data_IF_937377149640
#
_entry.id   IF_937377149640
#
_cell.length_a   1.000
_cell.length_b   1.000
_cell.length_c   1.000
_cell.angle_alpha   90.00
_cell.angle_beta   90.00
_cell.angle_gamma   90.00
#
_symmetry.space_group_name_H-M   'P 1'
#
loop_
_entity.id
_entity.type
_entity.pdbx_description
1 polymer ?
#
# COMPACT_ATOMS: atom_id res chain seq x y z
N UNK A 1 -35.70 18.00 1.40
CA UNK A 1 -35.33 17.22 1.95
C UNK A 1 -35.16 18.25 3.06
N UNK A 2 -35.12 18.65 4.55
CA UNK A 2 -34.52 19.37 5.06
C UNK A 2 -33.23 19.00 6.00
N UNK A 3 -32.42 19.66 6.12
CA UNK A 3 -31.00 18.89 6.99
C UNK A 3 -31.84 19.36 8.48
N UNK A 4 -31.98 18.66 9.40
CA UNK A 4 -32.11 18.87 10.60
C UNK A 4 -30.77 19.03 11.72
N UNK A 5 -29.77 19.59 12.06
CA UNK A 5 -28.87 19.72 12.98
C UNK A 5 -29.78 19.72 14.32
N UNK A 6 -29.03 18.71 14.93
CA UNK A 6 -29.44 18.62 16.19
C UNK A 6 -28.22 18.56 17.30
N UNK A 7 -27.51 19.87 18.11
CA UNK A 7 -26.49 19.91 19.29
C UNK A 7 -27.65 20.49 20.16
N UNK A 8 -27.46 19.66 21.37
CA UNK A 8 -27.34 20.17 22.65
C UNK A 8 -26.48 19.35 24.13
N UNK A 9 -26.73 19.99 25.24
CA UNK A 9 -25.58 19.63 25.88
C UNK A 9 -26.06 20.35 27.64
N UNK A 10 -25.75 19.50 28.50
CA UNK A 10 -25.89 20.22 29.58
C UNK A 10 -27.44 19.54 30.51
N UNK A 11 -27.31 19.81 31.84
CA UNK A 11 -26.80 18.68 33.03
C UNK A 11 -27.24 18.66 34.00
N UNK A 12 -26.65 17.78 35.46
CA UNK A 12 -26.91 17.70 36.72
C UNK A 12 -27.81 16.65 36.53
N UNK A 13 -28.17 16.40 37.72
CA UNK A 13 -27.22 15.74 38.91
C UNK A 13 -27.97 15.04 40.13
N UNK A 14 -28.28 13.92 41.29
CA UNK A 14 -28.14 13.65 42.22
C UNK A 14 -28.27 12.02 42.06
N UNK A 15 -27.49 11.61 43.40
CA UNK A 15 -27.45 10.41 43.82
C UNK A 15 -28.58 9.74 45.59
N UNK A 16 -28.75 9.19 46.21
CA UNK A 16 -27.83 7.77 46.25
C UNK A 16 -28.75 6.28 46.67
N UNK A 17 -27.71 5.40 46.88
CA UNK A 17 -28.14 4.79 47.58
C UNK A 17 -29.20 3.56 46.84
N UNK A 18 -29.24 1.87 47.40
CA UNK A 18 -28.79 0.76 48.16
C UNK A 18 -28.94 -0.88 48.14
N UNK A 19 -27.68 -1.34 48.09
CA UNK A 19 -27.72 -2.57 49.11
C UNK A 19 -27.94 -3.86 47.65
N UNK A 20 -26.95 -4.71 47.45
CA UNK A 20 -27.33 -6.36 47.21
C UNK A 20 -28.23 -7.50 47.89
N UNK A 21 -28.48 -8.27 48.07
CA UNK A 21 -27.88 -9.51 47.19
C UNK A 21 -28.51 -10.78 46.40
N UNK A 22 -27.95 -11.75 46.18
CA UNK A 22 -28.53 -13.61 45.98
C UNK A 22 -29.06 -13.43 44.28
N UNK A 23 -28.72 -14.95 43.73
CA UNK A 23 -28.20 -15.98 44.06
C UNK A 23 -27.62 -17.03 42.93
N UNK A 24 -27.21 -18.20 43.40
CA UNK A 24 -27.45 -19.76 42.70
C UNK A 24 -26.60 -19.60 41.24
N UNK A 25 -25.82 -20.78 40.94
CA UNK A 25 -25.13 -21.61 41.44
C UNK A 25 -24.47 -22.37 40.14
N UNK A 26 -23.46 -23.23 40.47
CA UNK A 26 -22.78 -24.27 39.71
C UNK A 26 -22.68 -25.88 40.53
N UNK A 27 -22.85 -26.71 40.06
CA UNK A 27 -22.20 -28.20 40.56
C UNK A 27 -21.42 -28.66 40.18
N UNK A 28 -20.37 -29.38 40.83
CA UNK A 28 -19.28 -30.16 40.24
C UNK A 28 -19.34 -31.51 40.11
N UNK A 29 -18.95 -32.36 39.36
CA UNK A 29 -18.67 -33.74 39.31
C UNK A 29 -17.07 -34.18 39.07
N UNK A 30 -16.62 -35.12 39.15
CA UNK A 30 -14.77 -35.58 39.46
C UNK A 30 -14.28 -36.93 39.40
N UNK A 31 -13.50 -36.82 38.96
CA UNK A 31 -12.27 -38.06 38.94
C UNK A 31 -10.81 -37.56 38.18
N UNK A 32 -9.92 -37.89 38.63
CA UNK A 32 -9.58 -39.23 38.97
C UNK A 32 -8.98 -39.69 37.90
N UNK A 33 -7.54 -40.01 37.58
CA UNK A 33 -6.08 -39.81 37.95
C UNK A 33 -5.04 -40.37 37.11
N UNK A 34 -3.63 -40.24 37.50
CA UNK A 34 -2.80 -40.65 38.12
C UNK A 34 -1.60 -40.07 37.75
N UNK A 35 -0.22 -40.27 38.96
CA UNK A 35 1.24 -40.41 38.60
C UNK A 35 1.64 -40.25 37.53
N UNK A 36 2.75 -39.33 37.73
CA UNK A 36 3.62 -38.59 38.97
C UNK A 36 4.90 -37.98 37.70
N UNK A 37 6.26 -36.96 37.96
CA UNK A 37 6.69 -37.65 39.36
C UNK A 37 7.78 -35.93 39.75
N UNK A 38 8.51 -36.44 40.75
CA UNK A 38 9.41 -34.86 40.80
C UNK A 38 11.51 -35.17 40.96
N UNK A 39 11.54 -34.42 40.60
CA UNK A 39 12.88 -34.28 41.76
C UNK A 39 13.64 -32.73 41.72
N UNK A 40 14.68 -32.33 42.70
CA UNK A 40 15.04 -30.96 43.13
C UNK A 40 16.35 -30.79 43.39
N UNK A 41 16.43 -28.92 43.32
CA UNK A 41 18.15 -28.15 43.40
C UNK A 41 18.81 -28.90 44.43
N UNK A 42 19.98 -28.66 44.58
CA UNK A 42 20.37 -27.34 45.41
C UNK A 42 21.40 -26.26 45.00
N UNK A 43 20.96 -25.17 45.42
CA UNK A 43 22.34 -24.37 45.28
C UNK A 43 23.66 -24.19 46.40
N UNK A 44 24.77 -23.28 45.19
CA UNK A 44 26.18 -22.67 46.01
C UNK A 44 26.01 -21.44 45.50
N UNK A 45 26.84 -20.63 46.50
CA UNK A 45 27.17 -19.43 45.99
C UNK A 45 28.68 -18.71 46.11
N UNK A 46 29.09 -17.47 45.69
CA UNK A 46 30.40 -16.90 45.47
C UNK A 46 31.65 -17.22 44.73
N UNK A 47 32.65 -16.66 44.06
CA UNK A 47 33.45 -15.12 44.64
C UNK A 47 33.19 -13.88 43.63
N UNK A 48 34.14 -13.06 44.22
CA UNK A 48 33.77 -11.95 43.57
C UNK A 48 35.47 -12.32 42.70
N UNK A 49 35.41 -11.18 41.44
CA UNK A 49 36.59 -10.52 41.29
C UNK A 49 36.29 -8.59 40.38
N UNK A 50 36.73 -7.92 40.22
CA UNK A 50 36.62 -6.92 39.46
C UNK A 50 38.39 -6.54 38.70
N UNK A 51 37.89 -6.24 37.81
CA UNK A 51 38.59 -5.34 37.20
C UNK A 51 37.71 -4.31 35.61
N UNK A 52 38.18 -3.05 35.63
CA UNK A 52 38.37 -2.33 34.64
C UNK A 52 38.79 -2.73 33.72
N UNK A 53 38.01 -2.00 32.34
CA UNK A 53 38.78 -2.03 31.00
C UNK A 53 38.21 -1.13 30.18
N UNK A 54 37.86 -0.49 29.19
CA UNK A 54 36.55 0.33 28.48
C UNK A 54 36.72 -0.54 26.90
N UNK A 55 35.82 -0.66 26.26
CA UNK A 55 34.89 -1.18 25.01
C UNK A 55 34.43 -0.15 24.67
N UNK A 56 34.80 0.30 23.69
CA UNK A 56 33.85 1.38 23.00
C UNK A 56 32.75 0.48 21.79
N UNK A 57 31.95 0.86 22.33
CA UNK A 57 30.60 0.14 21.38
C UNK A 57 30.24 1.19 20.46
N UNK A 58 31.21 1.29 19.78
CA UNK A 58 30.44 1.89 18.36
C UNK A 58 28.88 1.30 17.81
N UNK A 59 28.46 2.52 17.65
CA UNK A 59 27.19 2.52 17.11
C UNK A 59 27.11 1.97 15.50
N UNK A 60 26.28 0.70 15.02
CA UNK A 60 26.25 0.09 13.57
C UNK A 60 25.19 1.49 12.98
N UNK A 61 25.94 2.15 12.01
CA UNK A 61 25.74 2.79 10.88
C UNK A 61 24.71 2.03 9.91
N UNK A 62 23.55 2.57 10.00
CA UNK A 62 22.51 1.57 9.32
C UNK A 62 22.38 3.08 8.07
N UNK A 63 23.66 2.99 7.23
CA UNK A 63 23.17 3.89 5.43
C UNK A 63 22.02 2.85 5.29
N UNK A 64 20.72 3.43 4.80
CA UNK A 64 19.39 3.11 3.82
C UNK A 64 20.42 3.29 2.58
N UNK A 65 20.78 2.25 1.91
CA UNK A 65 20.74 2.63 0.51
C UNK A 65 19.79 3.17 -0.30
N UNK A 66 18.68 3.57 -0.42
CA UNK A 66 17.85 4.04 -1.40
C UNK A 66 18.71 3.93 -2.65
N UNK A 67 18.85 3.16 -3.76
CA UNK A 67 19.04 2.98 -4.72
C UNK A 67 18.01 4.15 -5.80
N UNK A 68 18.70 5.18 -6.00
CA UNK A 68 18.01 5.84 -6.88
C UNK A 68 18.69 5.50 -8.19
N UNK A 69 17.36 4.89 -8.71
CA UNK A 69 17.85 4.07 -10.19
C UNK A 69 18.30 5.55 -11.48
N UNK A 70 19.55 5.16 -11.56
CA UNK A 70 20.26 6.56 -12.73
C UNK A 70 19.66 6.32 -13.63
N UNK A 71 19.58 7.18 -14.93
CA UNK A 71 19.29 7.72 -16.00
C UNK A 71 20.13 7.04 -17.16
N UNK A 72 20.97 5.76 -16.27
CA UNK A 72 21.92 4.84 -17.49
C UNK A 72 21.47 3.76 -17.90
N UNK A 73 20.06 3.05 -16.89
CA UNK A 73 20.28 1.61 -16.79
C UNK A 73 19.46 0.78 -18.00
N UNK A 74 18.84 1.94 -18.98
CA UNK A 74 18.16 1.11 -20.34
C UNK A 74 19.04 -0.09 -20.64
N UNK A 75 20.39 0.70 -21.16
CA UNK A 75 21.88 0.12 -22.00
C UNK A 75 22.25 -1.49 -21.40
N UNK A 76 21.89 -1.87 -20.20
CA UNK A 76 22.25 -2.60 -18.94
C UNK A 76 21.12 -4.08 -19.44
N UNK A 77 20.30 -3.54 -19.34
CA UNK A 77 18.68 -4.37 -19.34
C UNK A 77 18.96 -5.33 -20.74
N UNK A 78 19.29 -4.56 -21.57
CA UNK A 78 18.97 -5.51 -23.22
C UNK A 78 17.62 -5.64 -24.21
N UNK A 79 16.85 -4.78 -23.54
CA UNK A 79 15.44 -5.10 -23.90
C UNK A 79 15.64 -3.62 -25.21
N UNK A 80 14.90 -4.48 -26.00
CA UNK A 80 14.81 -3.48 -27.48
C UNK A 80 13.06 -2.51 -26.85
N UNK A 81 13.63 -1.17 -27.77
CA UNK A 81 12.25 -0.58 -27.50
C UNK A 81 11.28 -0.79 -28.32
N UNK A 82 11.46 -1.40 -29.45
CA UNK A 82 10.49 -1.96 -29.72
C UNK A 82 9.33 -3.27 -29.19
N UNK A 83 10.15 -3.89 -28.14
CA UNK A 83 9.06 -4.52 -27.01
C UNK A 83 8.75 -3.65 -26.16
N UNK A 84 9.42 -2.79 -25.84
CA UNK A 84 9.15 -1.66 -24.53
C UNK A 84 7.59 -1.11 -25.15
N UNK A 85 7.69 -0.91 -26.78
CA UNK A 85 6.58 -0.37 -26.97
C UNK A 85 5.12 -1.21 -27.02
N UNK A 86 5.59 -2.72 -27.29
CA UNK A 86 4.93 -3.86 -27.21
C UNK A 86 4.00 -3.66 -25.78
N UNK A 87 5.05 -3.85 -25.22
CA UNK A 87 4.53 -4.17 -23.43
C UNK A 87 3.43 -2.66 -23.30
N UNK A 88 3.93 -1.75 -23.74
CA UNK A 88 3.19 -0.60 -23.71
C UNK A 88 1.70 -0.61 -23.86
N UNK A 89 2.03 -0.49 -24.97
CA UNK A 89 1.05 -1.18 -25.67
C UNK A 89 -0.14 -2.30 -25.53
N UNK A 90 0.33 -3.11 -24.56
CA UNK A 90 -0.19 -4.10 -23.94
C UNK A 90 -1.06 -3.38 -22.59
N UNK A 91 -0.18 -3.11 -21.77
CA UNK A 91 -0.69 -2.08 -20.74
C UNK A 91 -1.40 -1.36 -20.66
N UNK A 92 -1.61 -0.03 -21.86
CA UNK A 92 -2.31 0.06 -21.87
C UNK A 92 -4.26 -0.29 -21.88
N UNK A 93 -4.37 -1.78 -22.61
CA UNK A 93 -5.44 -2.27 -22.90
C UNK A 93 -5.67 -2.66 -21.53
N UNK A 94 -4.90 -3.30 -20.62
CA UNK A 94 -5.15 -3.25 -19.15
C UNK A 94 -5.75 -2.30 -18.55
N UNK A 95 -5.23 -1.04 -18.81
CA UNK A 95 -5.59 -0.21 -18.04
C UNK A 95 -7.17 -0.20 -18.35
N UNK A 96 -7.49 -0.23 -19.55
CA UNK A 96 -8.72 0.51 -20.35
C UNK A 96 -10.40 -0.56 -20.19
N UNK A 97 -9.40 -2.05 -20.27
CA UNK A 97 -10.71 -3.39 -19.43
C UNK A 97 -10.76 -3.05 -18.08
N UNK A 98 -9.46 -2.53 -17.05
CA UNK A 98 -9.69 -2.73 -15.63
C UNK A 98 -10.84 -1.67 -15.83
N UNK A 99 -10.72 -0.55 -15.73
CA UNK A 99 -11.07 0.80 -16.12
C UNK A 99 -13.07 0.93 -16.60
N UNK A 100 -12.98 -0.16 -17.57
CA UNK A 100 -14.32 -0.60 -18.08
C UNK A 100 -14.93 -1.29 -16.71
N UNK A 101 -14.32 -2.10 -16.32
CA UNK A 101 -14.68 -2.92 -14.76
C UNK A 101 -15.25 -2.23 -14.09
N UNK A 102 -14.29 -1.38 -13.43
CA UNK A 102 -14.44 -0.29 -12.16
C UNK A 102 -15.40 0.64 -12.11
N UNK A 103 -15.56 1.42 -13.53
CA UNK A 103 -16.95 2.11 -13.69
C UNK A 103 -18.35 1.65 -14.03
N UNK A 104 -18.78 0.00 -14.02
CA UNK A 104 -19.66 -0.41 -13.80
C UNK A 104 -19.68 -0.66 -12.19
N UNK A 105 -19.26 -0.44 -11.17
CA UNK A 105 -19.30 -0.64 -9.79
C UNK A 105 -19.26 0.75 -9.04
N UNK A 106 -18.39 1.66 -9.84
CA UNK A 106 -17.86 2.92 -8.92
C UNK A 106 -19.24 3.98 -8.69
N UNK A 107 -19.57 4.05 -7.74
CA UNK A 107 -20.80 4.92 -7.04
C UNK A 107 -22.10 4.21 -7.68
N UNK A 108 -22.01 2.69 -7.98
CA UNK A 108 -23.82 2.54 -7.46
C UNK A 108 -24.07 1.99 -6.23
N UNK A 109 -25.39 1.96 -6.30
CA UNK A 109 -26.15 1.45 -5.35
C UNK A 109 -26.07 0.16 -5.39
N UNK A 110 -25.60 -0.74 -4.85
CA UNK A 110 -26.06 -2.69 -5.16
C UNK A 110 -26.51 -2.64 -3.45
N UNK A 111 -27.65 -3.03 -3.59
CA UNK A 111 -28.29 -3.88 -2.60
C UNK A 111 -27.17 -5.03 -1.92
N UNK A 112 -26.68 -4.59 -0.52
CA UNK A 112 -25.61 -5.63 0.23
C UNK A 112 -26.32 -7.01 0.29
N UNK A 113 -25.74 -7.52 -0.93
CA UNK A 113 -26.12 -9.42 -0.79
C UNK A 113 -25.45 -10.17 0.80
N UNK A 114 -26.32 -10.32 2.13
CA UNK A 114 -25.42 -10.79 3.00
C UNK A 114 -24.82 -12.01 2.92
N UNK A 115 -23.61 -11.87 1.98
CA UNK A 115 -22.54 -12.64 2.05
C UNK A 115 -21.10 -12.42 2.56
N UNK A 116 -20.74 -12.60 3.39
CA UNK A 116 -19.98 -11.48 3.91
C UNK A 116 -18.51 -11.64 3.32
N UNK A 117 -18.01 -12.21 2.45
CA UNK A 117 -16.74 -11.98 1.98
C UNK A 117 -17.24 -10.69 0.25
N UNK A 118 -18.23 -10.74 0.00
CA UNK A 118 -18.91 -10.06 -1.17
C UNK A 118 -19.28 -8.63 -1.17
N UNK A 119 -18.12 -7.71 -0.73
CA UNK A 119 -17.97 -6.52 -0.98
C UNK A 119 -18.31 -5.64 -2.41
N UNK A 120 -18.99 -4.69 -2.95
CA UNK A 120 -18.82 -3.86 -4.15
C UNK A 120 -17.33 -3.41 -4.91
N UNK A 121 -16.35 -3.21 -3.59
CA UNK A 121 -15.08 -3.11 -4.39
C UNK A 121 -14.32 -4.24 -4.57
N UNK A 122 -14.28 -5.29 -3.53
CA UNK A 122 -14.15 -6.87 -3.33
C UNK A 122 -14.19 -7.17 -5.12
N UNK A 123 -15.57 -7.65 -5.55
CA UNK A 123 -16.27 -7.58 -6.82
C UNK A 123 -15.64 -6.87 -7.70
N UNK A 124 -15.52 -5.50 -7.99
CA UNK A 124 -15.01 -4.69 -8.51
C UNK A 124 -13.38 -5.43 -8.72
N UNK A 125 -12.93 -5.75 -8.10
CA UNK A 125 -11.11 -5.87 -8.07
C UNK A 125 -11.13 -7.10 -8.78
N UNK A 126 -11.93 -7.80 -8.07
CA UNK A 126 -11.22 -8.82 -8.89
C UNK A 126 -12.06 -9.54 -10.39
N UNK A 127 -13.09 -8.53 -10.32
CA UNK A 127 -13.37 -8.41 -11.60
C UNK A 127 -12.65 -7.92 -12.91
N UNK A 128 -12.10 -6.77 -12.45
CA UNK A 128 -10.87 -5.74 -12.62
C UNK A 128 -9.27 -6.54 -13.36
N UNK A 129 -8.94 -7.51 -12.32
CA UNK A 129 -7.97 -7.95 -12.48
C UNK A 129 -7.70 -9.26 -13.66
N UNK A 130 -9.03 -10.12 -13.39
CA UNK A 130 -9.19 -11.12 -14.16
C UNK A 130 -9.10 -10.87 -15.88
N UNK A 131 -9.54 -9.56 -15.98
CA UNK A 131 -9.95 -8.83 -17.24
C UNK A 131 -8.64 -8.59 -17.75
N UNK A 132 -7.51 -7.93 -16.82
CA UNK A 132 -6.29 -7.66 -17.15
C UNK A 132 -5.38 -9.07 -17.47
N UNK A 133 -5.49 -10.21 -16.63
CA UNK A 133 -4.56 -11.39 -16.45
C UNK A 133 -5.12 -12.00 -17.77
N UNK A 134 -6.24 -12.09 -18.60
CA UNK A 134 -6.60 -12.49 -19.87
C UNK A 134 -5.81 -11.92 -21.01
N UNK A 135 -5.71 -10.63 -20.95
CA UNK A 135 -4.97 -9.96 -21.83
C UNK A 135 -3.98 -10.26 -22.06
N UNK A 136 -3.09 -10.56 -20.73
CA UNK A 136 -1.49 -10.68 -20.30
C UNK A 136 -1.59 -11.93 -20.82
N UNK A 137 -2.48 -13.25 -20.62
CA UNK A 137 -2.01 -14.33 -20.84
C UNK A 137 -2.28 -14.69 -22.40
N UNK A 138 -3.10 -13.90 -23.23
CA UNK A 138 -3.04 -14.20 -24.37
C UNK A 138 -2.05 -13.09 -25.29
N UNK A 139 -1.40 -12.45 -24.88
CA UNK A 139 -0.19 -11.47 -25.38
C UNK A 139 1.16 -12.15 -24.79
N UNK A 140 1.41 -12.45 -24.02
CA UNK A 140 2.31 -13.00 -23.12
C UNK A 140 2.33 -13.64 -22.30
N UNK A 141 2.00 -15.68 -22.75
CA UNK A 141 1.25 -16.60 -22.27
C UNK A 141 2.66 -17.41 -21.12
N UNK A 142 4.01 -16.60 -21.27
CA UNK A 142 4.80 -17.10 -20.41
C UNK A 142 5.56 -16.04 -19.43
N UNK A 143 4.73 -14.81 -19.53
CA UNK A 143 4.76 -14.21 -18.42
C UNK A 143 4.62 -13.90 -16.80
N UNK A 144 4.46 -13.78 -15.79
CA UNK A 144 3.87 -14.50 -14.53
C UNK A 144 3.23 -13.27 -14.08
N UNK A 145 1.97 -12.81 -13.73
CA UNK A 145 1.28 -12.06 -12.92
C UNK A 145 1.16 -12.38 -10.95
N UNK A 146 1.22 -11.33 -10.37
CA UNK A 146 1.46 -11.20 -9.23
C UNK A 146 0.18 -9.71 -8.71
N UNK A 147 -0.84 -10.94 -8.30
CA UNK A 147 -2.19 -9.80 -7.85
C UNK A 147 -2.28 -9.33 -6.59
N UNK A 148 -3.35 -8.79 -6.07
CA UNK A 148 -3.63 -8.33 -4.68
C UNK A 148 -4.15 -9.65 -3.94
N UNK A 149 -5.31 -10.30 -4.40
CA UNK A 149 -5.69 -12.00 -4.29
C UNK A 149 -5.48 -12.83 -4.63
N UNK A 150 -5.07 -13.31 -5.43
CA UNK A 150 -4.69 -14.66 -6.01
C UNK A 150 -2.98 -14.78 -6.18
N UNK A 151 -2.15 -13.87 -5.33
CA UNK A 151 -0.96 -13.84 -5.35
C UNK A 151 -0.21 -14.17 -6.91
N UNK A 152 0.86 -15.24 -6.69
CA UNK A 152 1.54 -15.55 -7.76
C UNK A 152 0.64 -16.62 -8.57
N UNK A 153 0.66 -16.21 -10.38
CA UNK A 153 0.46 -16.89 -10.94
C UNK A 153 1.60 -16.53 -12.65
N UNK A 154 1.99 -17.97 -12.74
CA UNK A 154 2.54 -18.43 -13.75
C UNK A 154 2.49 -20.35 -14.10
N UNK A 155 2.46 -20.14 -15.61
CA UNK A 155 2.46 -21.46 -16.36
C UNK A 155 3.84 -22.05 -16.22
N UNK A 156 5.09 -21.52 -16.04
CA UNK A 156 6.50 -21.39 -16.40
C UNK A 156 6.98 -21.51 -14.87
N UNK A 157 7.68 -22.39 -14.91
CA UNK A 157 8.80 -22.72 -13.15
C UNK A 157 9.36 -21.50 -12.75
N UNK A 158 10.26 -20.74 -14.16
CA UNK A 158 10.03 -19.68 -13.83
C UNK A 158 10.32 -18.50 -15.04
N UNK A 159 9.93 -17.08 -14.66
CA UNK A 159 9.24 -16.23 -15.65
C UNK A 159 10.24 -15.13 -14.92
N UNK A 160 10.90 -14.37 -16.39
CA UNK A 160 11.97 -13.23 -16.29
C UNK A 160 11.23 -11.67 -16.53
N UNK A 161 9.78 -12.09 -16.84
CA UNK A 161 8.78 -11.16 -16.92
C UNK A 161 7.84 -11.17 -16.18
N UNK A 162 7.18 -10.16 -15.15
CA UNK A 162 5.98 -10.18 -14.14
C UNK A 162 5.56 -9.07 -14.18
N UNK A 163 4.54 -9.58 -14.44
CA UNK A 163 2.94 -8.15 -14.24
C UNK A 163 2.72 -8.08 -12.84
N UNK A 164 3.24 -7.20 -12.34
CA UNK A 164 2.17 -6.80 -10.75
C UNK A 164 1.06 -6.01 -10.87
N UNK A 165 0.27 -6.54 -10.51
CA UNK A 165 -1.50 -5.32 -10.39
C UNK A 165 -1.64 -5.09 -9.23
N UNK A 166 -2.72 -4.37 -9.14
CA UNK A 166 -3.01 -3.91 -7.99
C UNK A 166 -4.98 -2.66 -8.48
N UNK A 167 -5.79 -3.31 -8.59
CA UNK A 167 -7.24 -2.97 -9.60
C UNK A 167 -7.48 -1.62 -8.75
N UNK A 168 -7.53 -1.84 -7.38
CA UNK A 168 -8.37 -0.22 -6.78
C UNK A 168 -7.48 -0.36 -5.48
N UNK A 169 -6.63 0.04 -6.02
CA UNK A 169 -5.47 1.08 -4.98
C UNK A 169 -6.13 1.87 -4.44
N UNK A 170 -6.28 2.30 -3.03
CA UNK A 170 -7.63 3.24 -2.40
C UNK A 170 -8.93 3.09 -2.30
N UNK A 171 -8.96 1.96 -2.05
CA UNK A 171 -10.18 1.03 -1.86
C UNK A 171 -11.26 1.81 -0.99
N UNK A 172 -10.58 2.64 -0.20
CA UNK A 172 -11.54 3.32 0.94
C UNK A 172 -12.16 4.57 0.16
N UNK A 173 -11.06 5.46 -1.15
CA UNK A 173 -11.58 6.53 -2.07
C UNK A 173 -12.40 5.89 -2.77
N UNK A 174 -12.74 4.48 -3.47
CA UNK A 174 -13.73 4.01 -4.46
C UNK A 174 -15.05 3.75 -3.32
N UNK A 175 -15.19 3.22 -2.38
CA UNK A 175 -15.92 2.76 -1.22
C UNK A 175 -17.27 4.02 -0.74
N UNK A 176 -16.11 5.47 -0.54
CA UNK A 176 -16.58 6.64 0.10
C UNK A 176 -16.97 7.42 -1.60
N UNK A 177 -16.82 7.03 -2.71
CA UNK A 177 -17.01 7.59 -3.74
C UNK A 177 -16.46 9.02 -4.21
N UNK A 178 -15.26 8.74 -3.57
CA UNK A 178 -14.03 9.88 -4.01
C UNK A 178 -13.15 8.95 -5.51
N UNK A 179 -13.54 9.65 -6.28
CA UNK A 179 -12.30 9.50 -7.66
C UNK A 179 -11.10 9.28 -7.54
N UNK A 180 -10.63 9.32 -6.28
CA UNK A 180 -9.32 9.76 -6.29
C UNK A 180 -8.48 8.70 -5.67
N UNK A 181 -8.73 7.25 -6.34
CA UNK A 181 -8.26 6.15 -5.86
C UNK A 181 -7.21 5.88 -7.64
N UNK A 182 -6.82 4.81 -7.60
CA UNK A 182 -6.33 4.54 -9.03
C UNK A 182 -6.03 2.46 -9.52
N UNK A 183 -5.90 2.14 -10.36
CA UNK A 183 -5.31 1.09 -10.97
C UNK A 183 -4.08 1.17 -11.40
N UNK A 184 -2.92 0.52 -10.54
CA UNK A 184 -1.87 0.37 -10.67
C UNK A 184 -1.43 -1.39 -11.84
N UNK A 185 -0.32 -0.76 -12.56
CA UNK A 185 -0.21 -2.15 -13.28
C UNK A 185 1.55 -1.66 -13.36
N UNK A 186 2.34 -2.68 -13.11
CA UNK A 186 3.44 -2.49 -13.50
C UNK A 186 4.43 -3.90 -14.34
N UNK A 187 5.07 -3.83 -15.27
CA UNK A 187 5.83 -4.74 -15.82
C UNK A 187 7.56 -4.67 -14.89
N UNK A 188 7.75 -5.95 -14.47
CA UNK A 188 9.24 -5.93 -14.23
C UNK A 188 9.89 -7.18 -15.54
N UNK A 189 11.57 -6.96 -15.15
CA UNK A 189 11.81 -7.85 -16.00
C UNK A 189 13.36 -7.85 -14.73
N UNK A 190 13.43 -8.80 -14.88
CA UNK A 190 14.42 -9.71 -13.52
C UNK A 190 13.97 -9.33 -12.56
N UNK A 191 12.65 -8.85 -11.78
CA UNK A 191 12.47 -8.04 -10.66
C UNK A 191 13.03 -6.42 -10.54
N UNK A 192 13.49 -6.39 -11.61
CA UNK A 192 13.81 -4.40 -11.86
C UNK A 192 12.17 -4.24 -12.63
N UNK A 193 11.87 -2.93 -11.80
CA UNK A 193 10.67 -2.56 -13.04
C UNK A 193 11.05 -1.86 -14.48
N UNK A 194 9.74 -1.99 -15.26
CA UNK A 194 10.31 -1.46 -16.54
C UNK A 194 9.23 -0.48 -17.04
N UNK A 195 8.49 -0.81 -17.16
CA UNK A 195 7.27 -0.12 -17.38
C UNK A 195 5.79 0.02 -16.01
N UNK A 196 5.62 0.84 -15.68
CA UNK A 196 4.21 1.26 -15.07
C UNK A 196 3.09 2.12 -15.46
N UNK A 197 1.85 2.35 -14.90
CA UNK A 197 0.58 2.98 -14.98
C UNK A 197 -0.14 3.12 -14.01
N UNK A 198 -0.36 4.90 -13.54
CA UNK A 198 -1.39 5.05 -12.69
C UNK A 198 -2.31 5.33 -13.80
N UNK A 199 -4.15 4.14 -13.65
CA UNK A 199 -4.88 5.20 -14.24
C UNK A 199 -5.78 5.48 -13.11
N UNK A 200 -6.76 6.60 -13.75
CA UNK A 200 -7.83 7.48 -12.70
C UNK A 200 -8.88 6.65 -13.73
N UNK A 201 -9.86 5.55 -13.38
CA UNK A 201 -10.91 5.38 -14.91
C UNK A 201 -11.94 6.22 -15.18
N UNK A 202 -12.30 7.02 -13.91
CA UNK A 202 -13.19 7.95 -13.64
C UNK A 202 -12.56 9.14 -14.13
N UNK A 203 -11.62 9.69 -13.80
CA UNK A 203 -11.05 11.18 -14.34
C UNK A 203 -10.54 10.98 -15.31
N UNK A 204 -10.45 9.79 -16.00
CA UNK A 204 -9.65 9.64 -17.41
C UNK A 204 -8.30 9.90 -17.58
N UNK A 205 -7.40 9.93 -16.76
CA UNK A 205 -5.61 10.00 -16.31
C UNK A 205 -5.19 9.06 -16.10
N UNK A 206 -4.11 8.96 -17.25
CA UNK A 206 -3.27 7.76 -17.15
C UNK A 206 -1.52 8.50 -17.19
N UNK A 207 -0.88 8.13 -16.23
CA UNK A 207 0.40 8.33 -16.07
C UNK A 207 1.07 6.64 -16.21
N UNK A 208 1.65 6.78 -17.50
CA UNK A 208 2.33 6.16 -18.39
C UNK A 208 4.20 6.63 -17.87
N UNK A 209 4.66 5.52 -17.45
CA UNK A 209 6.32 5.40 -17.20
C UNK A 209 6.82 3.50 -17.62
N UNK A 210 8.18 4.83 -18.58
CA UNK A 210 9.07 3.38 -19.25
C UNK A 210 10.02 3.69 -18.75
N UNK A 211 11.12 2.87 -18.79
CA UNK A 211 12.30 2.88 -18.36
C UNK A 211 13.39 3.29 -19.37
N UNK A 212 13.74 4.75 -18.53
CA UNK A 212 14.70 5.82 -19.43
C UNK A 212 14.30 6.21 -20.66
N UNK A 213 12.68 6.09 -20.45
CA UNK A 213 12.10 7.34 -21.15
C UNK A 213 11.15 8.73 -20.61
N UNK A 214 11.07 9.57 -21.09
CA UNK A 214 10.36 10.57 -19.94
C UNK A 214 8.21 10.01 -19.41
N UNK A 215 8.09 9.78 -18.02
CA UNK A 215 6.77 9.50 -18.10
C UNK A 215 6.03 10.57 -19.10
N UNK A 216 4.86 10.26 -18.96
CA UNK A 216 3.64 11.22 -19.61
C UNK A 216 2.52 10.97 -18.81
N UNK A 217 1.93 11.99 -19.22
CA UNK A 217 0.46 11.73 -18.60
C UNK A 217 -0.82 12.21 -20.21
N UNK A 218 -1.71 11.05 -19.71
CA UNK A 218 -2.50 10.96 -21.28
C UNK A 218 -1.46 11.19 -22.34
N UNK A 219 -0.66 10.92 -22.41
CA UNK A 219 0.52 10.61 -23.73
C UNK A 219 0.99 12.32 -23.54
N UNK A 220 1.45 13.19 -22.95
CA UNK A 220 2.14 14.60 -22.60
C UNK A 220 3.20 14.18 -22.07
N UNK A 221 4.15 14.32 -22.41
CA UNK A 221 5.58 14.29 -21.46
C UNK A 221 5.05 15.30 -19.92
N UNK A 222 5.74 14.69 -18.87
CA UNK A 222 5.34 15.35 -17.36
C UNK A 222 6.64 15.43 -17.03
N UNK A 223 6.77 16.18 -16.23
CA UNK A 223 8.28 16.24 -14.97
C UNK A 223 8.10 16.64 -14.00
N UNK A 224 8.55 16.56 -12.26
CA UNK A 224 8.36 16.96 -11.41
C UNK A 224 9.33 18.32 -11.21
N UNK A 225 9.07 19.72 -10.46
CA UNK A 225 9.13 20.20 -10.27
C UNK A 225 10.22 20.42 -9.35
N UNK A 226 11.38 21.40 -9.03
CA UNK A 226 12.35 21.47 -8.48
C UNK A 226 11.69 22.39 -6.95
N UNK A 227 12.29 21.85 -5.67
CA UNK A 227 11.96 22.55 -4.71
C UNK A 227 12.86 22.83 -3.79
N UNK A 228 13.41 24.45 -3.29
CA UNK A 228 14.66 24.51 -3.10
C UNK A 228 15.02 24.41 -1.28
N UNK A 229 13.65 23.87 -0.60
CA UNK A 229 13.86 23.62 0.86
C UNK A 229 12.73 23.17 1.31
N UNK A 230 12.68 21.95 2.27
CA UNK A 230 11.87 21.07 2.92
C UNK A 230 10.74 21.87 3.75
N UNK A 231 10.88 23.15 3.74
CA UNK A 231 10.09 24.25 3.99
C UNK A 231 8.91 25.07 3.13
N UNK A 232 9.64 24.72 1.90
CA UNK A 232 8.38 25.04 0.94
C UNK A 232 7.87 23.59 0.13
N UNK A 233 7.87 22.61 0.62
CA UNK A 233 7.41 21.54 0.01
C UNK A 233 5.70 21.29 0.31
N UNK A 234 5.13 21.01 -0.33
CA UNK A 234 3.80 20.35 -0.25
C UNK A 234 4.03 18.88 -0.31
N UNK A 235 3.53 18.46 1.43
CA UNK A 235 3.59 17.00 1.24
C UNK A 235 2.46 15.82 0.81
N UNK A 236 2.16 15.00 0.79
CA UNK A 236 0.97 14.23 0.97
C UNK A 236 1.39 13.08 1.57
N UNK A 237 0.40 12.38 2.18
CA UNK A 237 0.29 10.61 2.65
C UNK A 237 -1.11 10.28 2.94
N UNK A 238 -1.82 9.44 2.51
CA UNK A 238 -3.02 8.33 2.49
C UNK A 238 -3.74 9.06 3.84
N UNK A 239 -2.77 8.54 4.94
CA UNK A 239 -3.63 8.89 6.19
C UNK A 239 -2.34 9.48 7.58
N UNK A 240 -2.92 10.00 8.54
CA UNK A 240 -2.10 10.13 9.68
C UNK A 240 -2.19 8.73 10.49
N UNK A 241 -3.12 8.05 9.96
CA UNK A 241 -3.22 6.90 10.89
C UNK A 241 -2.37 5.74 10.47
N UNK A 242 -2.19 5.97 9.46
CA UNK A 242 -1.18 3.91 8.61
C UNK A 242 0.03 4.65 9.07
N UNK A 243 0.88 5.57 10.13
CA UNK A 243 1.91 5.12 11.49
C UNK A 243 1.70 5.05 12.46
N UNK A 244 2.92 3.59 12.88
CA UNK A 244 2.59 3.58 14.57
C UNK A 244 4.24 3.48 14.78
N UNK A 245 4.19 3.84 16.07
CA UNK A 245 5.65 3.42 16.51
C UNK A 245 6.25 4.34 16.21
N UNK A 246 7.86 3.83 15.97
CA UNK A 246 8.91 5.03 15.27
C UNK A 246 8.82 4.91 13.96
N UNK A 247 7.59 4.34 13.11
CA UNK A 247 7.35 5.08 12.01
C UNK A 247 6.34 6.69 11.76
N UNK A 248 5.34 6.53 12.94
CA UNK A 248 4.83 8.35 13.22
C UNK A 248 5.75 9.15 13.94
N UNK A 249 6.70 8.64 14.66
CA UNK A 249 7.61 9.39 15.21
C UNK A 249 8.54 9.98 13.62
N UNK A 250 9.15 9.09 13.15
CA UNK A 250 10.06 9.41 12.07
C UNK A 250 9.01 10.89 10.94
N UNK A 251 7.63 10.13 10.91
CA UNK A 251 7.02 11.19 9.96
C UNK A 251 6.70 12.66 10.52
N UNK A 252 6.48 12.59 11.70
CA UNK A 252 5.90 13.83 12.67
C UNK A 252 7.47 14.82 12.92
N UNK A 253 8.32 13.90 12.68
CA UNK A 253 9.89 14.75 12.17
C UNK A 253 10.13 15.79 10.78
N UNK A 254 9.04 15.02 10.20
CA UNK A 254 8.99 15.94 8.43
C UNK A 254 7.82 16.46 8.05
N UNK A 255 6.59 15.80 9.10
CA UNK A 255 5.45 16.58 8.73
C UNK A 255 5.34 17.95 9.22
N UNK A 256 6.54 18.26 10.50
CA UNK A 256 6.56 19.66 11.16
C UNK A 256 7.45 20.82 10.38
N UNK A 257 7.85 20.45 9.48
CA UNK A 257 8.89 20.63 8.66
C UNK A 257 8.77 21.14 7.33
N UNK A 258 7.63 20.83 7.08
CA UNK A 258 6.89 20.93 5.44
C UNK A 258 6.13 21.98 5.16
N UNK A 259 6.00 22.90 4.19
CA UNK A 259 5.18 23.52 3.89
C UNK A 259 3.76 23.25 4.68
N UNK A 260 3.02 22.61 4.16
CA UNK A 260 2.27 21.94 4.16
C UNK A 260 1.77 20.25 4.52
N UNK A 261 1.60 19.45 4.85
CA UNK A 261 1.27 18.68 5.15
C UNK A 261 -0.51 18.61 4.18
N UNK A 262 -0.51 17.26 3.53
CA UNK A 262 -2.23 17.18 2.98
C UNK A 262 -2.55 15.86 2.76
N UNK A 263 -3.64 15.46 2.63
CA UNK A 263 -4.41 13.75 3.03
C UNK A 263 -4.94 13.29 2.04
N UNK A 264 -4.92 11.76 2.05
CA UNK A 264 -6.01 11.23 1.49
C UNK A 264 -6.40 11.03 0.21
N UNK A 265 -4.83 10.37 -0.60
CA UNK A 265 -5.59 10.08 -2.21
C UNK A 265 -4.29 8.97 -3.01
N UNK A 266 -3.71 8.50 -2.45
CA UNK A 266 -3.19 7.15 -2.40
C UNK A 266 -2.11 7.16 -3.82
N UNK A 267 -2.15 6.25 -4.11
CA UNK A 267 -0.89 6.78 -5.75
C UNK A 267 -1.04 7.56 -6.26
N UNK A 268 -2.90 9.32 -6.38
CA UNK A 268 -2.78 9.65 -6.89
C UNK A 268 -1.77 10.57 -6.35
N UNK A 269 -1.07 11.08 -5.42
CA UNK A 269 -0.86 11.98 -4.29
C UNK A 269 0.91 11.77 -5.31
N UNK A 270 1.32 10.08 -5.65
CA UNK A 270 2.86 10.20 -6.49
C UNK A 270 2.37 10.15 -7.78
N UNK A 271 1.44 10.39 -8.49
CA UNK A 271 0.61 10.79 -9.59
C UNK A 271 1.01 12.31 -9.56
N UNK A 272 0.82 13.16 -8.93
CA UNK A 272 0.39 14.58 -8.83
C UNK A 272 1.75 14.63 -8.33
N UNK A 273 2.74 14.13 -8.26
CA UNK A 273 4.36 14.05 -7.90
C UNK A 273 4.94 14.12 -9.22
N UNK A 274 4.44 13.20 -9.37
CA UNK A 274 5.25 12.95 -10.87
C UNK A 274 4.77 14.13 -11.78
N UNK A 275 3.97 14.50 -12.27
CA UNK A 275 3.35 16.23 -12.64
C UNK A 275 4.20 17.46 -11.92
N UNK A 276 4.60 17.62 -10.92
CA UNK A 276 5.44 18.33 -10.82
C UNK A 276 4.43 19.15 -9.80
N UNK A 277 3.16 18.90 -9.30
CA UNK A 277 2.12 19.45 -8.74
C UNK A 277 1.84 19.42 -7.11
N UNK A 278 3.04 17.96 -6.56
CA UNK A 278 3.30 18.00 -5.12
C UNK A 278 4.95 17.77 -4.96
N UNK A 279 5.29 18.28 -3.96
CA UNK A 279 6.88 18.09 -3.98
C UNK A 279 7.57 16.70 -2.64
N UNK A 280 6.78 16.13 -2.10
CA UNK A 280 6.93 14.92 -1.47
C UNK A 280 5.56 14.18 -0.93
N UNK A 281 6.07 12.67 -1.19
CA UNK A 281 4.93 11.91 -0.44
C UNK A 281 5.76 11.25 0.62
N UNK A 282 5.07 10.80 1.16
CA UNK A 282 5.30 9.81 2.33
C UNK A 282 4.34 8.68 2.90
N UNK A 283 4.69 7.58 3.16
CA UNK A 283 3.90 6.62 3.51
C UNK A 283 4.70 5.44 4.43
N UNK A 284 3.72 4.51 4.71
CA UNK A 284 4.36 3.38 5.78
C UNK A 284 3.67 2.31 5.18
N UNK A 285 4.02 1.18 5.71
CA UNK A 285 2.77 -0.18 5.71
C UNK A 285 2.49 -0.20 4.04
N UNK A 286 3.14 0.27 3.18
CA UNK A 286 2.79 0.14 1.74
C UNK A 286 3.26 -1.59 1.01
N UNK A 287 2.58 -2.62 0.72
CA UNK A 287 2.66 -3.84 0.20
C UNK A 287 3.60 -3.42 -0.59
N UNK A 288 4.36 -4.36 -0.58
CA UNK A 288 5.72 -4.00 -2.20
C UNK A 288 5.05 -3.98 -3.82
N UNK A 289 3.82 -4.65 -3.62
CA UNK A 289 3.63 -4.18 -5.17
C UNK A 289 3.55 -2.93 -5.53
N UNK A 290 2.72 -1.84 -4.32
CA UNK A 290 2.14 -0.42 -4.67
C UNK A 290 3.81 0.12 -5.05
N UNK A 291 4.82 -0.28 -4.34
CA UNK A 291 6.20 0.68 -4.79
C UNK A 291 6.76 0.35 -6.39
N UNK A 292 6.48 -1.23 -6.59
CA UNK A 292 7.25 -0.92 -7.97
C UNK A 292 6.17 -0.87 -9.42
N UNK A 293 5.25 -0.11 -8.96
CA UNK A 293 4.73 0.81 -10.07
C UNK A 293 5.33 2.04 -10.28
N UNK A 294 5.25 3.06 -8.96
CA UNK A 294 5.81 4.42 -8.84
C UNK A 294 7.03 4.60 -9.14
N UNK A 295 8.11 3.60 -8.87
CA UNK A 295 9.75 3.75 -9.18
C UNK A 295 9.89 3.82 -10.66
N UNK A 296 8.53 3.37 -11.87
CA UNK A 296 8.72 3.17 -12.78
C UNK A 296 8.46 5.06 -13.68
N UNK A 297 8.00 5.80 -12.60
CA UNK A 297 7.14 7.08 -13.15
C UNK A 297 8.11 8.19 -12.46
N UNK A 298 8.84 7.62 -11.78
CA UNK A 298 10.15 8.77 -11.28
C UNK A 298 11.52 9.15 -12.40
N UNK A 299 10.83 8.76 -13.49
CA UNK A 299 11.63 9.09 -14.74
C UNK A 299 11.43 10.02 -16.19
#
# INVERSE_FOLDING_TARGET
>A
MQLQMLSQSHFLSLNPRTSLPLSSSISAVNSRRIVSDSLAFPHSDTNSFAISSGVKLSSPTMTSNCILANHGDIADLGIENSELDKFAAVGNKLADAAGEVIRKYFRKSFDILDKEDSSPVTIADQAAEESMVKIIQENFPSHAIYGEEKGWRCKEEIAEYVWVLDPIDGTKSFITGKPLFGTLIALLYKGKPILGIIDQPVLKERWTGLSGRRTSLNGQEISTRSCSSLSKAYLYTTSPHLFEGDAELAFARVRSKVKVPLYGCDCYAYALLASGFVDLVIESGLKGRKFRCFTSLSQ
#
